data_IF_311466349598
#
_entry.id   IF_311466349598
#
_cell.length_a   1.000
_cell.length_b   1.000
_cell.length_c   1.000
_cell.angle_alpha   90.00
_cell.angle_beta   90.00
_cell.angle_gamma   90.00
#
_symmetry.space_group_name_H-M   'P 1'
#
loop_
_entity.id
_entity.type
_entity.pdbx_description
1 polymer ?
#
# COMPACT_ATOMS: atom_id res chain seq x y z
N UNK A 1 4.61 -1.33 21.77
CA UNK A 1 4.84 -0.62 21.01
C UNK A 1 3.53 0.74 20.40
N UNK A 2 4.21 1.57 20.47
CA UNK A 2 2.79 2.73 20.07
C UNK A 2 2.48 2.65 18.89
N UNK A 3 1.18 3.37 19.35
CA UNK A 3 0.77 3.71 17.37
C UNK A 3 1.84 4.42 16.47
N UNK A 4 3.18 5.41 16.74
CA UNK A 4 3.65 5.60 16.06
C UNK A 4 5.06 5.09 15.48
N UNK A 5 5.14 4.31 16.58
CA UNK A 5 6.24 2.87 16.38
C UNK A 5 5.62 2.07 15.18
N UNK A 6 4.18 1.64 15.22
CA UNK A 6 3.64 0.64 14.41
C UNK A 6 3.28 1.36 12.88
N UNK A 7 2.77 2.35 13.09
CA UNK A 7 2.52 3.34 11.60
C UNK A 7 3.93 3.32 10.80
N UNK A 8 5.20 3.62 11.97
CA UNK A 8 6.50 4.02 11.23
C UNK A 8 7.21 2.87 10.31
N UNK A 9 6.90 1.61 11.26
CA UNK A 9 7.25 0.48 10.83
C UNK A 9 6.46 -0.19 9.45
N UNK A 10 5.24 0.06 9.55
CA UNK A 10 3.82 -0.32 8.33
C UNK A 10 4.53 0.30 7.29
N UNK A 11 4.67 1.87 7.48
CA UNK A 11 5.16 2.74 5.96
C UNK A 11 6.41 1.90 5.64
N UNK A 12 7.38 1.32 6.44
CA UNK A 12 8.97 0.92 5.48
C UNK A 12 8.31 -0.21 4.84
N UNK A 13 7.21 -1.15 5.54
CA UNK A 13 7.22 -2.57 4.93
C UNK A 13 6.17 -2.28 3.47
N UNK A 14 5.31 -1.75 3.90
CA UNK A 14 4.76 -1.05 2.39
C UNK A 14 5.38 -0.97 1.68
N UNK A 15 6.29 0.37 1.25
CA UNK A 15 7.07 0.45 0.61
C UNK A 15 8.02 -0.34 0.45
N UNK A 16 8.38 -1.09 1.22
CA UNK A 16 9.21 -2.22 0.67
C UNK A 16 8.45 -3.31 -0.54
N UNK A 17 7.18 -3.76 -0.13
CA UNK A 17 6.64 -4.78 -0.70
C UNK A 17 6.02 -3.85 -2.06
N UNK A 18 5.57 -2.74 -2.32
CA UNK A 18 5.84 -2.21 -3.41
C UNK A 18 7.30 -2.49 -4.36
N UNK A 19 7.87 -1.60 -3.70
CA UNK A 19 9.26 -2.00 -4.71
C UNK A 19 9.70 -3.44 -5.02
N UNK A 20 9.30 -4.38 -4.12
CA UNK A 20 9.42 -6.12 -4.39
C UNK A 20 8.28 -6.35 -5.47
N UNK A 21 7.44 -5.61 -5.70
CA UNK A 21 6.45 -6.12 -6.81
C UNK A 21 7.25 -5.12 -8.25
N UNK A 22 7.87 -4.26 -8.55
CA UNK A 22 8.25 -3.78 -9.46
C UNK A 22 8.07 -2.49 -9.49
N UNK A 23 7.71 -1.98 -8.47
CA UNK A 23 7.13 -0.67 -9.09
C UNK A 23 8.50 0.65 -8.25
N UNK A 24 8.45 1.77 -8.71
CA UNK A 24 9.09 2.72 -8.51
C UNK A 24 8.54 3.67 -7.46
N UNK A 25 9.58 4.15 -6.09
CA UNK A 25 9.07 5.57 -5.45
C UNK A 25 9.27 6.75 -6.53
N UNK A 26 7.50 7.28 -6.73
CA UNK A 26 8.16 8.17 -7.35
C UNK A 26 8.13 9.82 -6.95
N UNK A 27 8.56 9.52 -5.48
CA UNK A 27 9.10 10.52 -5.06
C UNK A 27 10.68 10.66 -5.16
N UNK A 28 11.41 9.45 -4.97
CA UNK A 28 12.60 9.39 -5.28
C UNK A 28 13.38 9.54 -6.33
N UNK A 29 12.54 9.75 -7.34
CA UNK A 29 13.16 10.37 -9.35
C UNK A 29 12.37 12.00 -9.44
N UNK A 30 13.55 12.22 -10.36
CA UNK A 30 13.36 13.72 -10.88
C UNK A 30 11.71 13.74 -11.59
N UNK A 31 11.65 15.08 -11.85
CA UNK A 31 10.74 15.12 -12.47
C UNK A 31 10.76 14.72 -14.36
N UNK A 32 12.17 15.07 -14.38
CA UNK A 32 12.55 14.64 -15.88
C UNK A 32 12.51 12.85 -16.07
N UNK A 33 13.16 12.27 -14.85
CA UNK A 33 13.15 10.85 -14.91
C UNK A 33 12.08 10.66 -14.92
N UNK A 34 10.55 10.77 -14.46
CA UNK A 34 9.35 10.31 -14.51
C UNK A 34 8.53 10.40 -15.79
N UNK A 35 8.85 11.59 -16.28
CA UNK A 35 8.47 11.78 -17.89
C UNK A 35 8.58 10.41 -18.90
N UNK A 36 10.25 9.84 -18.26
CA UNK A 36 10.51 8.88 -19.38
C UNK A 36 10.47 7.49 -19.13
N UNK A 37 9.86 7.58 -17.68
CA UNK A 37 9.62 6.26 -16.76
C UNK A 37 8.30 5.14 -17.28
N UNK A 38 8.58 4.70 -17.64
CA UNK A 38 7.37 3.46 -18.07
C UNK A 38 7.01 2.06 -17.12
N UNK A 39 7.59 1.81 -15.98
CA UNK A 39 7.13 1.30 -14.89
C UNK A 39 6.31 2.06 -13.72
N UNK A 40 5.79 1.25 -13.66
CA UNK A 40 4.73 1.89 -12.36
C UNK A 40 5.17 2.41 -11.26
N UNK A 41 5.00 3.62 -10.72
CA UNK A 41 5.49 4.22 -9.76
C UNK A 41 4.08 4.28 -8.22
N UNK A 42 4.43 4.05 -7.62
CA UNK A 42 3.41 4.68 -6.24
C UNK A 42 4.06 6.06 -5.75
N UNK A 43 2.60 6.58 -4.80
CA UNK A 43 3.07 7.71 -3.72
C UNK A 43 2.25 7.12 -2.84
N UNK A 44 2.74 8.06 -1.77
CA UNK A 44 1.48 7.88 -0.95
C UNK A 44 0.65 9.43 -0.92
N UNK A 45 -0.54 8.66 -1.00
CA UNK A 45 -1.42 9.99 -0.65
C UNK A 45 -1.99 9.92 -2.09
N UNK A 46 -2.09 11.73 -2.02
CA UNK A 46 -2.63 12.08 -3.33
C UNK A 46 -1.58 12.33 -4.41
N UNK A 47 -1.62 11.83 -5.63
CA UNK A 47 -0.62 12.47 -6.40
C UNK A 47 -0.95 13.79 -7.06
N UNK A 48 0.13 14.82 -6.91
CA UNK A 48 -0.63 15.81 -7.22
C UNK A 48 0.37 16.82 -8.55
N UNK A 49 1.27 15.36 -8.83
CA UNK A 49 2.40 15.92 -10.00
C UNK A 49 0.60 15.66 -11.24
N UNK A 50 1.11 16.35 -12.37
CA UNK A 50 0.28 15.97 -13.39
C UNK A 50 0.66 14.90 -14.01
N UNK A 51 2.14 14.73 -14.38
CA UNK A 51 2.78 14.09 -15.45
C UNK A 51 2.46 12.75 -14.95
N UNK A 52 2.58 12.80 -13.32
CA UNK A 52 2.39 11.48 -12.85
C UNK A 52 1.00 11.09 -13.17
N UNK A 53 -0.36 11.63 -12.74
CA UNK A 53 -1.34 11.24 -12.84
C UNK A 53 -1.77 10.66 -14.84
N UNK A 54 -0.92 11.19 -15.31
CA UNK A 54 -0.96 10.70 -16.76
C UNK A 54 -0.37 9.17 -17.27
N UNK A 55 0.21 8.59 -16.03
CA UNK A 55 1.41 7.71 -16.14
C UNK A 55 -0.12 6.20 -16.48
N UNK A 56 0.04 5.58 -17.54
CA UNK A 56 -0.83 4.15 -17.94
C UNK A 56 -1.36 3.64 -16.31
N UNK A 57 -0.55 3.14 -15.45
CA UNK A 57 -0.64 2.84 -14.76
C UNK A 57 0.09 3.23 -13.24
N UNK A 58 -0.75 3.53 -11.85
CA UNK A 58 0.02 4.15 -10.75
C UNK A 58 -0.64 3.66 -9.96
N UNK A 59 -0.07 3.62 -8.24
CA UNK A 59 -0.52 3.22 -7.41
C UNK A 59 -0.13 4.11 -6.22
N UNK A 60 -1.41 4.57 -5.49
CA UNK A 60 -1.72 5.39 -4.19
C UNK A 60 -1.59 4.60 -2.68
N UNK A 61 -1.10 5.04 -1.83
CA UNK A 61 -1.26 4.39 -0.34
C UNK A 61 -1.16 5.48 0.80
N UNK A 62 -1.98 5.07 1.86
CA UNK A 62 -2.06 5.76 2.99
C UNK A 62 -2.75 4.64 3.95
N UNK A 63 -2.32 5.21 5.41
CA UNK A 63 -3.26 4.67 6.82
C UNK A 63 -4.09 4.87 6.92
N UNK A 64 -5.13 4.96 7.04
CA UNK A 64 -6.56 5.19 6.96
C UNK A 64 -6.68 5.33 8.78
N UNK A 65 -6.10 4.14 9.46
CA UNK A 65 -6.49 4.10 11.13
C UNK A 65 -5.39 2.90 11.57
N UNK A 66 -4.86 3.59 12.77
CA UNK A 66 -4.55 2.40 13.48
C UNK A 66 -5.21 2.51 14.87
N UNK A 67 -5.03 0.73 15.40
CA UNK A 67 -6.10 0.90 16.63
C UNK A 67 -5.48 -0.06 17.54
N UNK A 68 -5.98 -0.21 18.76
CA UNK A 68 -5.45 -0.98 19.47
C UNK A 68 -6.51 -2.34 19.35
N UNK A 69 -5.62 -3.71 19.07
CA UNK A 69 -6.55 -4.98 18.74
C UNK A 69 -7.02 -5.63 19.97
N UNK A 70 -5.36 -5.66 20.58
CA UNK A 70 -5.62 -6.29 22.38
C UNK A 70 -4.49 -5.59 23.48
N UNK A 71 -5.48 -5.61 24.58
CA UNK A 71 -4.78 -4.76 26.04
C UNK A 71 -4.59 -5.81 26.75
N UNK A 72 -3.29 -5.51 27.45
CA UNK A 72 -3.48 -6.01 28.96
C UNK A 72 -2.88 -4.51 29.73
N UNK A 73 -3.50 -4.96 31.22
CA UNK A 73 -3.11 -3.81 32.05
C UNK A 73 -3.43 -2.40 31.57
N UNK A 74 -4.25 -1.75 30.50
CA UNK A 74 -4.81 -0.72 30.33
C UNK A 74 -4.10 -0.31 28.99
N UNK A 75 -3.41 -1.35 28.61
CA UNK A 75 -2.13 -0.68 27.62
C UNK A 75 -2.08 -1.48 26.35
N UNK A 76 -2.34 -1.02 25.53
CA UNK A 76 -2.10 -1.80 24.12
C UNK A 76 -1.09 -2.49 23.89
N UNK A 77 -1.05 -4.00 23.43
CA UNK A 77 0.34 -4.16 23.01
C UNK A 77 0.08 -4.89 21.90
N UNK A 78 -1.00 -5.23 21.13
CA UNK A 78 -0.76 -5.42 19.86
C UNK A 78 -2.16 -4.14 18.64
N UNK A 79 -1.16 -3.61 18.07
CA UNK A 79 -1.96 -2.50 17.13
C UNK A 79 -1.94 -3.38 15.76
N UNK A 80 -3.75 -3.03 15.44
CA UNK A 80 -3.92 -3.40 13.85
C UNK A 80 -3.34 -2.17 13.02
N UNK A 81 -2.92 -2.10 11.78
CA UNK A 81 -3.10 -1.21 11.25
C UNK A 81 -3.64 -1.53 9.71
N UNK A 82 -4.93 -0.99 9.48
CA UNK A 82 -5.18 -0.68 7.67
C UNK A 82 -4.39 -0.11 6.70
N UNK A 83 -4.17 -0.20 5.74
CA UNK A 83 -3.38 0.38 4.85
C UNK A 83 -4.54 0.15 3.70
N UNK A 84 -4.80 1.26 3.15
CA UNK A 84 -5.53 1.59 1.84
C UNK A 84 -4.39 1.58 0.81
N UNK A 85 -4.60 0.83 -0.18
CA UNK A 85 -3.72 0.68 -1.49
C UNK A 85 -4.58 0.83 -2.97
N UNK A 86 -4.46 2.14 -4.02
CA UNK A 86 -5.37 2.08 -4.57
C UNK A 86 -4.27 2.26 -6.11
N UNK A 87 -4.88 1.67 -6.75
CA UNK A 87 -4.31 1.21 -7.99
C UNK A 87 -4.96 1.77 -9.25
N UNK A 88 -4.83 2.75 -10.15
CA UNK A 88 -5.34 3.29 -10.56
C UNK A 88 -4.70 2.89 -12.60
N UNK A 89 -5.51 2.81 -13.22
CA UNK A 89 -4.81 2.47 -14.73
C UNK A 89 -6.02 3.03 -15.68
N UNK A 90 -5.42 3.36 -16.96
CA UNK A 90 -6.09 4.30 -18.30
C UNK A 90 -6.90 2.37 -18.51
N UNK A 91 -6.10 1.25 -18.11
CA UNK A 91 -7.11 0.27 -18.68
C UNK A 91 -7.76 -0.87 -17.50
N UNK A 92 -8.84 -1.67 -18.17
CA UNK A 92 -9.56 -2.14 -16.90
C UNK A 92 -8.01 -3.73 -16.47
N UNK A 93 -8.88 -3.36 -15.19
CA UNK A 93 -7.69 -4.59 -14.83
C UNK A 93 -8.24 -6.09 -15.12
N UNK A 94 -9.31 -6.36 -16.04
CA UNK A 94 -9.74 -7.38 -16.63
C UNK A 94 -8.54 -7.66 -17.55
N UNK A 95 -7.35 -6.52 -18.58
CA UNK A 95 -6.58 -7.23 -19.18
C UNK A 95 -5.39 -7.89 -18.21
N UNK A 96 -4.59 -8.58 -19.66
CA UNK A 96 -3.79 -9.54 -18.90
C UNK A 96 -2.53 -8.78 -17.99
N UNK A 97 -2.10 -7.68 -18.72
CA UNK A 97 -0.93 -6.91 -18.04
C UNK A 97 -1.30 -6.31 -16.46
N UNK A 98 -2.64 -5.40 -16.48
CA UNK A 98 -3.04 -5.18 -15.66
C UNK A 98 -3.35 -6.34 -14.21
N UNK A 99 -4.23 -7.35 -14.58
CA UNK A 99 -4.62 -8.34 -13.73
C UNK A 99 -3.02 -9.13 -13.19
N UNK A 100 -1.82 -9.01 -14.13
CA UNK A 100 -0.18 -9.32 -13.47
C UNK A 100 0.04 -8.39 -12.51
N UNK A 101 -0.50 -7.39 -12.63
CA UNK A 101 0.27 -6.52 -11.84
C UNK A 101 -0.22 -6.77 -10.02
N UNK A 102 -1.65 -6.50 -10.59
CA UNK A 102 -2.52 -7.29 -9.17
C UNK A 102 -2.00 -8.55 -8.56
N UNK A 103 -1.66 -9.31 -9.38
CA UNK A 103 -1.16 -10.40 -8.96
C UNK A 103 -0.01 -10.33 -8.14
N UNK A 104 1.54 -9.68 -8.57
CA UNK A 104 2.58 -9.08 -8.08
C UNK A 104 2.02 -8.05 -6.78
N UNK A 105 1.55 -7.42 -6.52
CA UNK A 105 1.02 -6.76 -5.74
C UNK A 105 0.53 -7.81 -4.56
N UNK A 106 -0.06 -8.48 -4.45
CA UNK A 106 -1.32 -9.58 -3.88
C UNK A 106 0.36 -10.38 -3.39
N UNK A 107 1.17 -10.42 -4.11
CA UNK A 107 1.90 -11.71 -3.59
C UNK A 107 3.25 -10.91 -2.79
N UNK A 108 3.73 -9.85 -3.00
CA UNK A 108 4.67 -8.68 -2.17
C UNK A 108 4.31 -8.39 -0.75
N UNK A 109 3.11 -8.11 -0.85
CA UNK A 109 1.62 -8.03 0.23
C UNK A 109 2.01 -9.34 1.39
N UNK A 110 1.54 -10.18 0.81
CA UNK A 110 1.20 -11.41 1.39
C UNK A 110 2.65 -11.65 2.21
N UNK A 111 3.96 -12.09 1.48
CA UNK A 111 4.99 -11.94 1.94
C UNK A 111 5.57 -11.54 2.69
N UNK A 112 5.20 -9.87 2.80
CA UNK A 112 5.62 -8.72 3.67
C UNK A 112 4.57 -9.14 5.17
N UNK A 113 3.47 -10.33 5.31
CA UNK A 113 2.72 -10.65 5.75
C UNK A 113 1.65 -9.47 6.66
N UNK A 114 1.06 -8.71 5.20
CA UNK A 114 -0.30 -8.30 5.22
C UNK A 114 -1.30 -8.73 4.97
N UNK A 115 -2.58 -9.24 5.63
CA UNK A 115 -3.83 -9.52 4.61
C UNK A 115 -4.48 -9.17 3.87
N UNK A 116 -5.02 -9.26 2.72
CA UNK A 116 -5.07 -8.45 1.76
C UNK A 116 -6.79 -8.71 1.32
N UNK A 117 -7.47 -7.76 1.53
CA UNK A 117 -8.93 -7.87 1.17
C UNK A 117 -9.03 -7.14 0.13
N UNK A 118 -9.71 -7.22 -1.35
CA UNK A 118 -9.68 -6.56 -2.28
C UNK A 118 -11.02 -6.30 -2.64
N UNK A 119 -11.02 -5.35 -3.52
CA UNK A 119 -12.55 -4.77 -3.65
C UNK A 119 -12.71 -4.65 -5.36
N UNK A 120 -14.29 -4.60 -5.29
CA UNK A 120 -13.95 -4.83 -6.97
C UNK A 120 -13.47 -3.43 -7.66
N UNK A 121 -13.39 -3.58 -8.92
CA UNK A 121 -12.69 -2.21 -9.82
C UNK A 121 -13.92 -1.29 -10.17
N UNK A 122 -13.44 -0.41 -10.19
CA UNK A 122 -14.27 0.36 -10.47
C UNK A 122 -14.17 1.78 -11.88
N UNK A 123 -14.80 2.61 -12.40
CA UNK A 123 -14.68 2.96 -13.15
C UNK A 123 -14.77 4.46 -12.86
N UNK A 124 -13.83 5.32 -12.70
CA UNK A 124 -14.03 7.37 -12.32
C UNK A 124 -14.24 7.89 -13.56
N UNK A 125 -15.19 8.34 -13.47
CA UNK A 125 -15.87 9.10 -14.24
C UNK A 125 -15.01 10.98 -14.48
N UNK A 126 -14.53 11.28 -13.76
CA UNK A 126 -14.13 12.55 -13.30
C UNK A 126 -12.76 12.69 -13.69
N UNK A 127 -11.80 11.04 -13.72
CA UNK A 127 -10.29 11.12 -13.91
C UNK A 127 -10.36 10.21 -15.28
N UNK A 128 -11.53 9.54 -15.79
CA UNK A 128 -11.42 8.52 -17.21
C UNK A 128 -10.22 7.44 -16.44
N UNK A 129 -10.48 7.22 -15.25
CA UNK A 129 -9.70 6.07 -15.04
C UNK A 129 -10.28 5.03 -14.14
N UNK A 130 -9.72 3.74 -14.56
CA UNK A 130 -10.28 2.54 -13.75
C UNK A 130 -9.72 2.36 -12.59
N UNK A 131 -10.12 2.14 -10.78
CA UNK A 131 -9.60 2.60 -9.92
C UNK A 131 -9.98 0.85 -9.27
N UNK A 132 -8.51 0.20 -8.66
CA UNK A 132 -8.78 -0.96 -8.25
C UNK A 132 -8.56 -0.87 -6.37
N UNK A 133 -9.12 -0.59 -5.69
CA UNK A 133 -8.60 -0.94 -4.13
C UNK A 133 -8.74 -1.60 -3.66
N UNK A 134 -7.30 -1.87 -2.67
CA UNK A 134 -7.20 -3.39 -1.83
C UNK A 134 -6.95 -2.24 -0.48
N UNK A 135 -7.39 -3.51 0.03
CA UNK A 135 -7.60 -3.13 2.19
C UNK A 135 -6.12 -4.35 2.49
N UNK A 136 -5.18 -3.62 3.24
CA UNK A 136 -4.38 -4.37 3.84
C UNK A 136 -4.25 -4.10 5.40
N UNK A 137 -4.17 -4.92 6.05
CA UNK A 137 -4.76 -5.45 7.52
C UNK A 137 -3.01 -5.67 8.83
N UNK A 138 -2.26 -5.65 8.93
CA UNK A 138 -0.96 -6.25 9.74
C UNK A 138 -1.54 -6.13 10.85
N UNK A 139 -1.09 -6.69 12.31
CA UNK A 139 -1.10 -6.61 13.56
C UNK A 139 0.63 -6.44 13.92
N UNK A 140 1.00 -5.43 14.56
CA UNK A 140 1.90 -4.80 15.04
C UNK A 140 2.34 -4.98 16.92
N UNK A 141 3.31 -6.00 17.30
CA UNK A 141 3.53 -5.79 18.75
C UNK A 141 3.77 -6.70 19.59
N UNK A 142 3.59 -7.09 20.55
CA UNK A 142 3.08 -8.49 21.01
C UNK A 142 3.54 -9.33 21.60
N UNK A 143 4.80 -9.44 20.59
CA UNK A 143 5.83 -10.67 21.05
C UNK A 143 6.15 -10.45 22.27
N UNK A 144 6.78 -9.19 22.18
CA UNK A 144 7.59 -9.16 23.65
C UNK A 144 7.04 -9.00 24.37
N UNK A 145 5.85 -9.20 24.25
CA UNK A 145 5.08 -9.39 25.28
C UNK A 145 5.33 -10.01 25.66
N UNK A 146 5.65 -10.66 25.78
CA UNK A 146 5.56 -11.42 25.69
C UNK A 146 7.22 -11.88 26.26
N UNK A 147 7.36 -11.73 26.29
CA UNK A 147 8.25 -11.90 26.96
C UNK A 147 8.70 -12.41 27.36
N UNK A 148 8.53 -12.95 27.53
CA UNK A 148 9.67 -13.28 28.45
C UNK A 148 10.01 -13.93 29.01
N UNK A 149 9.99 -14.04 29.13
CA UNK A 149 10.44 -13.97 30.25
C UNK A 149 9.66 -14.73 31.04
N UNK A 150 9.46 -15.17 30.42
CA UNK A 150 8.31 -16.23 31.57
C UNK A 150 9.29 -17.14 32.12
#
# INVERSE_FOLDING_TARGET
MTNIQARTKARGEIKDALKAAGLLDGISITAAQLQNETRPCFWRGVVRDATARQKDIYVTWHIPSSSAAERADDKAFLREITIAVDVFSKRSFESEANYKMLERLETAFDTAGFEVEFSDEMFENDTQLFHYPLTLYKLYGGQRDAAPNF
#
